data_IF_113101687490
#
_entry.id   IF_113101687490
#
_cell.length_a   1.000
_cell.length_b   1.000
_cell.length_c   1.000
_cell.angle_alpha   90.00
_cell.angle_beta   90.00
_cell.angle_gamma   90.00
#
_symmetry.space_group_name_H-M   'P 1'
#
loop_
_entity.id
_entity.type
_entity.pdbx_description
1 polymer ?
#
# COMPACT_ATOMS: atom_id res chain seq x y z
N UNK A 1 -2.68 6.57 -16.82
CA UNK A 1 -1.62 5.78 -17.47
C UNK A 1 -0.97 6.35 -18.43
N UNK A 2 -2.10 7.16 -19.71
CA UNK A 2 -0.92 7.80 -20.67
C UNK A 2 0.33 8.61 -20.08
N UNK A 3 -0.26 10.00 -19.40
CA UNK A 3 1.02 10.79 -18.50
C UNK A 3 2.03 9.92 -17.97
N UNK A 4 1.77 8.97 -17.49
CA UNK A 4 2.69 8.28 -16.83
C UNK A 4 3.70 7.55 -17.44
N UNK A 5 3.33 6.38 -18.72
CA UNK A 5 3.98 6.39 -19.65
C UNK A 5 5.11 7.30 -20.55
N UNK A 6 5.09 8.69 -20.15
CA UNK A 6 5.88 9.34 -20.68
C UNK A 6 6.85 10.19 -19.92
N UNK A 7 6.79 8.99 -18.55
CA UNK A 7 8.30 9.32 -17.81
C UNK A 7 9.00 8.43 -17.85
N UNK A 8 8.64 7.39 -18.92
CA UNK A 8 9.70 5.87 -18.52
C UNK A 8 10.37 6.22 -19.01
N UNK A 9 10.90 7.03 -21.01
CA UNK A 9 12.56 7.13 -21.33
C UNK A 9 13.18 7.82 -20.20
N UNK A 10 12.56 8.49 -19.15
CA UNK A 10 13.88 9.73 -18.18
C UNK A 10 13.99 8.21 -17.27
N UNK A 11 12.82 7.59 -17.10
CA UNK A 11 13.27 6.69 -15.47
C UNK A 11 14.46 5.29 -15.93
N UNK A 12 14.09 5.11 -17.57
CA UNK A 12 15.12 3.38 -18.17
C UNK A 12 16.35 4.03 -17.97
N UNK A 13 17.00 5.29 -17.49
CA UNK A 13 17.93 5.69 -17.38
C UNK A 13 18.94 5.80 -16.11
N UNK A 14 17.95 4.70 -14.95
CA UNK A 14 18.15 4.75 -13.43
C UNK A 14 17.54 6.01 -12.95
N UNK A 15 17.02 7.39 -13.62
CA UNK A 15 17.28 8.14 -13.08
C UNK A 15 15.43 8.20 -11.71
N UNK A 16 15.36 9.26 -11.00
CA UNK A 16 14.63 8.96 -9.67
C UNK A 16 13.81 10.44 -10.06
N UNK A 17 12.50 10.69 -9.86
CA UNK A 17 12.05 11.68 -10.36
C UNK A 17 11.72 11.96 -8.68
N UNK A 18 12.01 13.23 -8.49
CA UNK A 18 11.54 13.85 -7.11
C UNK A 18 10.91 15.32 -7.32
N UNK A 19 9.94 15.30 -6.57
CA UNK A 19 9.32 16.35 -5.97
C UNK A 19 8.60 16.02 -4.33
N UNK A 20 9.61 17.42 -3.86
CA UNK A 20 9.33 17.70 -2.35
C UNK A 20 8.50 18.73 -2.00
N UNK A 21 6.86 18.69 -1.63
CA UNK A 21 6.57 19.75 -0.91
C UNK A 21 6.60 20.03 0.36
N UNK A 22 7.24 20.96 0.70
CA UNK A 22 6.86 21.46 2.66
C UNK A 22 6.08 21.47 3.01
N UNK A 23 5.47 20.70 3.78
CA UNK A 23 4.46 21.00 4.81
C UNK A 23 4.46 20.77 5.94
N UNK A 24 5.11 20.00 6.98
CA UNK A 24 5.56 20.26 8.64
C UNK A 24 7.04 20.05 8.91
N UNK A 25 7.88 20.91 8.07
CA UNK A 25 9.46 20.46 8.26
C UNK A 25 9.90 20.49 9.25
N UNK A 26 9.25 21.11 10.41
CA UNK A 26 9.96 20.65 11.87
C UNK A 26 10.08 19.23 12.67
N UNK A 27 8.97 18.58 12.29
CA UNK A 27 7.93 17.11 12.49
C UNK A 27 8.92 16.08 10.85
N UNK A 28 9.63 16.56 10.24
CA UNK A 28 10.12 15.87 9.34
C UNK A 28 8.80 15.61 8.22
N UNK A 29 7.54 15.97 8.39
CA UNK A 29 6.47 15.51 7.65
C UNK A 29 6.40 16.32 6.22
N UNK A 30 7.27 16.12 5.20
CA UNK A 30 6.93 16.77 4.14
C UNK A 30 6.26 15.69 3.33
N UNK A 31 5.70 16.26 2.42
CA UNK A 31 4.92 15.61 0.89
C UNK A 31 5.77 15.63 0.02
N UNK A 32 6.28 14.17 -0.03
CA UNK A 32 7.58 13.76 -0.83
C UNK A 32 6.74 13.07 -2.01
N UNK A 33 7.12 13.23 -3.23
CA UNK A 33 6.72 12.63 -4.55
C UNK A 33 8.33 12.14 -5.21
N UNK A 34 7.83 10.56 -5.04
CA UNK A 34 9.37 9.59 -5.39
C UNK A 34 9.04 8.83 -6.57
N UNK A 35 9.03 8.96 -7.80
CA UNK A 35 9.21 7.82 -9.17
C UNK A 35 10.53 7.35 -9.54
N UNK A 36 10.62 6.23 -9.46
CA UNK A 36 11.75 5.45 -9.98
C UNK A 36 11.11 4.35 -10.91
N UNK A 37 11.66 3.79 -11.50
CA UNK A 37 11.44 2.80 -12.39
C UNK A 37 10.03 1.62 -11.90
N UNK A 38 10.48 0.89 -10.68
CA UNK A 38 9.56 0.41 -9.58
C UNK A 38 8.55 1.05 -9.64
N UNK A 39 8.44 2.37 -8.61
CA UNK A 39 7.02 3.38 -8.28
C UNK A 39 6.59 3.17 -10.06
N UNK A 40 7.13 3.48 -11.30
CA UNK A 40 6.51 3.65 -12.45
C UNK A 40 5.61 2.23 -12.69
N UNK A 41 6.25 0.69 -12.70
CA UNK A 41 5.82 -0.54 -12.67
C UNK A 41 4.20 -0.18 -12.19
N UNK A 42 4.21 -0.31 -10.95
CA UNK A 42 3.07 0.01 -9.89
C UNK A 42 2.54 1.37 -10.48
N UNK A 43 2.25 2.18 -10.99
CA UNK A 43 1.46 3.30 -10.68
C UNK A 43 0.60 3.01 -12.52
N UNK A 44 1.74 2.42 -13.51
CA UNK A 44 0.58 2.04 -14.69
C UNK A 44 -0.18 0.23 -14.26
N UNK A 45 0.32 -0.49 -13.45
CA UNK A 45 -0.49 -1.69 -12.88
C UNK A 45 -2.24 -1.08 -12.29
N UNK A 46 -2.09 0.20 -11.30
CA UNK A 46 -2.57 0.63 -10.29
C UNK A 46 -3.65 2.05 -11.53
N UNK A 47 -2.81 2.30 -12.52
CA UNK A 47 -3.77 3.13 -13.16
C UNK A 47 -4.47 2.41 -14.51
N UNK A 48 -3.38 1.86 -15.30
CA UNK A 48 -3.88 0.78 -16.53
C UNK A 48 -5.21 -0.09 -16.11
N UNK A 49 -4.77 -0.94 -14.94
CA UNK A 49 -5.90 -1.82 -14.35
C UNK A 49 -7.21 -1.16 -14.34
N UNK A 50 -7.10 0.10 -13.37
CA UNK A 50 -8.29 1.21 -12.42
C UNK A 50 -8.72 1.57 -13.57
N UNK A 51 -8.47 1.82 -15.02
CA UNK A 51 -9.13 2.95 -16.10
C UNK A 51 -9.79 1.61 -17.02
N UNK A 52 -9.42 0.24 -16.76
CA UNK A 52 -10.21 -0.78 -17.27
C UNK A 52 -11.18 -1.65 -16.67
N UNK A 53 -10.99 -1.29 -15.59
CA UNK A 53 -12.35 -1.93 -13.95
C UNK A 53 -13.31 -0.71 -14.52
N UNK A 54 -13.11 0.35 -14.52
CA UNK A 54 -13.68 1.64 -14.68
C UNK A 54 -14.44 1.49 -15.97
N UNK A 55 -14.30 1.51 -16.58
CA UNK A 55 -15.11 0.79 -18.19
C UNK A 55 -15.73 -0.43 -17.91
N UNK A 56 -15.29 -1.50 -17.22
CA UNK A 56 -15.85 -2.16 -17.20
C UNK A 56 -17.27 -2.22 -16.04
N UNK A 57 -17.11 -1.53 -14.98
CA UNK A 57 -18.04 -1.03 -13.90
C UNK A 57 -19.30 -0.60 -14.72
N UNK A 58 -19.23 0.58 -15.95
CA UNK A 58 -19.68 1.34 -16.47
C UNK A 58 -20.89 0.33 -16.68
N UNK A 59 -20.47 -0.56 -16.83
CA UNK A 59 -21.97 -1.78 -18.02
C UNK A 59 -22.46 -2.83 -16.82
N UNK A 60 -21.34 -3.16 -15.76
CA UNK A 60 -21.61 -3.99 -14.70
C UNK A 60 -22.78 -3.38 -13.71
N UNK A 61 -22.96 -2.28 -13.29
CA UNK A 61 -23.22 -1.58 -11.80
C UNK A 61 -24.80 -1.26 -12.54
N UNK A 62 -26.17 -1.49 -11.46
CA UNK A 62 -27.25 -1.22 -12.27
C UNK A 62 -27.60 -0.21 -12.03
N UNK A 63 -28.81 0.38 -12.58
CA UNK A 63 -29.19 1.75 -13.25
C UNK A 63 -29.90 2.06 -11.34
N UNK A 64 -30.27 1.29 -10.71
CA UNK A 64 -30.62 1.32 -9.01
C UNK A 64 -29.58 1.26 -8.22
N UNK A 65 -28.30 1.25 -8.75
CA UNK A 65 -26.99 1.18 -7.79
C UNK A 65 -26.65 2.98 -7.32
N UNK A 66 -26.55 2.96 -6.37
CA UNK A 66 -25.72 4.75 -6.36
C UNK A 66 -24.63 4.65 -7.13
N UNK A 67 -24.50 4.98 -8.05
CA UNK A 67 -23.48 4.62 -9.30
C UNK A 67 -22.60 5.84 -9.11
N UNK A 68 -22.77 7.18 -8.69
CA UNK A 68 -21.58 8.49 -8.20
C UNK A 68 -20.90 7.55 -6.95
N UNK A 69 -21.48 7.15 -5.71
CA UNK A 69 -20.92 6.76 -4.75
C UNK A 69 -20.05 5.69 -4.93
N UNK A 70 -20.20 5.27 -5.75
CA UNK A 70 -19.44 3.68 -6.29
C UNK A 70 -18.10 4.33 -6.82
N UNK A 71 -17.98 5.05 -7.65
CA UNK A 71 -16.75 5.90 -8.48
C UNK A 71 -16.14 7.05 -7.63
N UNK A 72 -16.79 7.44 -6.75
CA UNK A 72 -16.50 8.42 -5.93
C UNK A 72 -15.36 7.92 -4.95
N UNK A 73 -15.31 6.78 -4.00
CA UNK A 73 -14.98 5.07 -3.53
C UNK A 73 -13.48 5.34 -4.12
N UNK A 74 -14.43 4.49 -5.48
CA UNK A 74 -13.27 3.35 -6.18
C UNK A 74 -11.78 5.05 -6.80
N UNK A 75 -12.11 5.88 -7.21
CA UNK A 75 -11.32 6.66 -7.67
C UNK A 75 -10.59 7.50 -6.01
N UNK A 76 -11.07 7.82 -5.02
CA UNK A 76 -10.50 7.90 -4.18
C UNK A 76 -9.09 6.65 -2.98
N UNK A 77 -9.88 5.35 -3.49
CA UNK A 77 -8.89 3.87 -3.45
C UNK A 77 -7.75 3.96 -3.83
N UNK A 78 -7.68 4.56 -5.51
CA UNK A 78 -7.19 4.69 -6.86
C UNK A 78 -5.64 5.61 -6.37
N UNK A 79 -6.67 6.71 -5.96
CA UNK A 79 -5.65 7.61 -5.37
C UNK A 79 -4.62 7.43 -4.45
N UNK A 80 -5.20 6.88 -3.40
CA UNK A 80 -4.55 6.28 -1.82
C UNK A 80 -3.64 5.70 -2.60
N UNK A 81 -3.78 4.15 -3.03
CA UNK A 81 -2.99 3.50 -4.00
C UNK A 81 -1.61 4.09 -4.93
N UNK A 82 -1.66 5.28 -5.51
CA UNK A 82 -1.17 6.08 -5.80
C UNK A 82 -0.33 6.97 -5.11
N UNK A 83 -0.42 7.63 -3.75
CA UNK A 83 -0.42 8.27 -2.86
C UNK A 83 0.92 6.70 -2.11
N UNK A 84 0.72 5.71 -1.89
CA UNK A 84 1.91 4.54 -1.58
C UNK A 84 2.66 4.98 -2.76
N UNK A 85 2.31 4.30 -3.50
CA UNK A 85 3.36 3.61 -4.29
C UNK A 85 4.43 5.10 -4.62
N UNK A 86 4.20 6.16 -5.25
CA UNK A 86 4.82 7.38 -5.08
C UNK A 86 5.34 7.98 -3.89
N UNK A 87 4.93 7.67 -2.50
CA UNK A 87 5.76 8.00 -1.52
C UNK A 87 7.41 8.36 -0.93
N UNK A 88 7.55 9.43 -0.99
CA UNK A 88 9.14 9.67 -0.85
C UNK A 88 9.47 9.60 0.98
N UNK A 89 8.21 9.71 1.45
CA UNK A 89 8.77 9.49 2.78
C UNK A 89 7.67 8.23 3.42
N UNK A 90 8.15 7.73 4.74
CA UNK A 90 7.70 6.35 5.28
C UNK A 90 6.38 7.03 6.03
N UNK A 91 6.47 8.36 6.53
CA UNK A 91 5.26 8.31 7.36
C UNK A 91 4.21 9.13 6.51
N UNK A 92 4.11 9.40 5.40
CA UNK A 92 3.83 9.92 4.19
C UNK A 92 2.88 8.13 3.75
N UNK A 93 4.02 7.24 3.18
CA UNK A 93 3.52 5.53 3.14
C UNK A 93 2.67 5.53 4.15
N UNK A 94 2.53 5.33 5.44
CA UNK A 94 1.70 4.93 6.31
C UNK A 94 0.61 5.40 5.96
N UNK A 95 0.36 7.07 6.03
CA UNK A 95 -0.67 7.73 5.96
C UNK A 95 -1.88 7.53 4.62
N UNK A 96 -1.36 7.02 3.72
CA UNK A 96 -2.06 6.66 2.25
C UNK A 96 -2.02 5.30 2.60
N UNK A 97 -1.67 4.15 3.33
CA UNK A 97 -1.63 2.87 3.71
C UNK A 97 -3.09 2.84 4.28
N UNK A 98 -3.31 3.61 5.43
CA UNK A 98 -4.27 3.60 5.86
C UNK A 98 -5.97 4.23 4.97
N UNK A 99 -5.41 4.89 4.27
CA UNK A 99 -6.60 5.35 3.40
C UNK A 99 -6.68 4.33 2.62
N UNK A 100 -5.97 3.53 1.77
CA UNK A 100 -6.36 2.39 0.96
C UNK A 100 -7.29 1.62 1.83
N UNK A 101 -6.58 1.38 3.30
CA UNK A 101 -7.79 0.23 4.60
C UNK A 101 -9.33 1.06 4.23
N UNK A 102 -9.02 2.08 4.64
CA UNK A 102 -10.45 2.99 4.69
C UNK A 102 -11.20 2.67 3.79
N UNK A 103 -10.56 3.04 1.87
CA UNK A 103 -12.03 3.24 0.91
C UNK A 103 -11.91 1.59 0.69
N UNK A 104 -11.15 0.78 0.92
CA UNK A 104 -10.92 -0.52 0.70
C UNK A 104 -12.65 -1.24 1.35
N UNK A 105 -12.62 -0.77 2.89
CA UNK A 105 -13.58 -0.64 3.77
C UNK A 105 -14.79 -0.44 3.01
N UNK A 106 -14.79 0.97 2.40
CA UNK A 106 -16.18 1.26 2.15
C UNK A 106 -16.40 0.68 0.43
N UNK A 107 -15.92 0.16 -0.11
CA UNK A 107 -16.28 -0.29 -0.94
C UNK A 107 -16.23 -1.67 -0.86
N UNK A 108 -15.77 -2.79 0.29
CA UNK A 108 -16.09 -3.94 0.02
C UNK A 108 -17.55 -3.60 0.73
N UNK A 109 -18.01 -2.64 1.55
CA UNK A 109 -18.96 -2.32 2.23
C UNK A 109 -20.16 -2.28 1.49
N UNK A 110 -19.96 -1.65 -0.15
CA UNK A 110 -20.49 -0.83 -0.64
C UNK A 110 -22.19 -1.33 -0.98
N UNK A 111 -22.72 -2.47 -0.85
CA UNK A 111 -23.94 -3.00 -0.81
C UNK A 111 -24.39 -3.47 0.73
N UNK A 112 -24.88 -2.03 1.46
CA UNK A 112 -24.37 -2.08 2.83
C UNK A 112 -25.66 -2.57 3.59
N UNK A 113 -26.62 -3.14 2.93
CA UNK A 113 -27.58 -3.69 3.52
C UNK A 113 -27.31 -5.35 3.22
N UNK A 114 -26.83 -5.98 2.78
CA UNK A 114 -25.97 -7.29 2.86
C UNK A 114 -25.17 -7.16 3.98
N UNK A 115 -25.38 -8.40 4.74
CA UNK A 115 -24.67 -8.68 6.35
C UNK A 115 -23.75 -9.35 5.61
N UNK A 116 -23.31 -10.09 4.72
CA UNK A 116 -22.29 -10.84 4.27
C UNK A 116 -20.77 -9.49 4.15
N UNK A 117 -21.51 -9.05 3.34
CA UNK A 117 -21.00 -7.37 3.28
C UNK A 117 -20.19 -6.36 4.08
N UNK A 118 -21.18 -6.05 5.11
CA UNK A 118 -20.51 -5.21 6.49
C UNK A 118 -19.96 -6.29 7.13
N UNK A 119 -20.09 -7.58 7.22
CA UNK A 119 -18.87 -8.37 7.71
C UNK A 119 -17.68 -8.76 7.05
N UNK A 120 -17.76 -8.95 5.70
CA UNK A 120 -16.20 -9.06 4.78
C UNK A 120 -15.37 -7.50 5.25
N UNK A 121 -16.29 -6.26 4.73
CA UNK A 121 -15.90 -5.19 5.25
C UNK A 121 -15.25 -4.78 6.38
N UNK A 122 -16.01 -5.15 7.50
CA UNK A 122 -15.48 -4.59 8.89
C UNK A 122 -14.00 -5.50 9.33
N UNK A 123 -14.20 -7.08 8.95
CA UNK A 123 -13.09 -8.03 8.85
C UNK A 123 -11.39 -7.71 8.29
N UNK A 124 -12.00 -7.08 6.71
CA UNK A 124 -10.74 -6.66 6.52
C UNK A 124 -10.65 -5.35 6.91
N UNK A 125 -11.17 -4.44 7.52
CA UNK A 125 -10.55 -3.14 7.96
C UNK A 125 -9.56 -3.73 9.12
N UNK A 126 -9.90 -4.48 10.05
CA UNK A 126 -9.93 -4.71 11.50
C UNK A 126 -8.35 -5.17 11.53
N UNK A 127 -8.28 -6.09 10.14
CA UNK A 127 -7.15 -6.81 10.04
C UNK A 127 -6.24 -5.93 9.52
N UNK A 128 -6.61 -5.28 8.27
CA UNK A 128 -5.50 -4.96 7.79
C UNK A 128 -4.87 -2.99 8.20
N UNK A 129 -6.17 -2.60 9.21
CA UNK A 129 -5.96 -1.39 9.47
C UNK A 129 -4.79 -1.98 10.87
N UNK A 130 -5.20 -3.17 11.75
CA UNK A 130 -4.09 -3.33 12.95
C UNK A 130 -2.79 -3.30 11.95
N UNK A 131 -2.88 -4.26 11.19
CA UNK A 131 -1.10 -4.22 10.27
C UNK A 131 -0.66 -2.84 10.02
N UNK A 132 -1.69 -1.87 9.33
CA UNK A 132 -1.37 -0.69 9.30
C UNK A 132 -0.53 0.01 10.71
N UNK A 133 -1.57 0.24 12.38
CA UNK A 133 -0.89 0.21 13.41
C UNK A 133 0.52 -0.29 13.52
N UNK A 134 0.79 -1.39 13.37
CA UNK A 134 1.92 -1.92 13.13
C UNK A 134 3.12 -1.68 12.20
N UNK A 135 2.81 -1.28 11.18
CA UNK A 135 3.77 -0.67 10.12
C UNK A 135 3.66 0.42 10.68
N UNK A 136 2.76 1.69 11.28
CA UNK A 136 3.64 2.90 12.11
C UNK A 136 4.35 3.04 12.99
N UNK A 137 3.89 1.75 13.86
CA UNK A 137 5.18 1.45 14.88
C UNK A 137 6.36 1.49 14.75
N UNK A 138 6.43 0.44 13.46
CA UNK A 138 7.90 0.10 12.83
C UNK A 138 8.55 1.43 12.43
N UNK A 139 7.53 2.27 11.54
CA UNK A 139 8.16 3.46 10.85
C UNK A 139 8.88 4.46 11.55
N UNK A 140 8.08 4.53 13.06
CA UNK A 140 8.53 5.15 13.96
C UNK A 140 9.86 5.05 14.77
N UNK A 141 10.25 3.77 14.77
CA UNK A 141 11.35 3.25 15.32
C UNK A 141 12.62 3.37 14.23
N UNK A 142 12.10 2.94 12.97
CA UNK A 142 12.82 3.05 11.99
C UNK A 142 13.02 4.72 11.81
N UNK A 143 12.74 5.41 11.80
CA UNK A 143 12.98 6.96 12.13
C UNK A 143 13.59 7.54 13.30
N UNK A 144 13.59 6.70 14.19
CA UNK A 144 14.61 6.77 15.56
C UNK A 144 16.08 6.32 15.24
N UNK A 145 16.25 5.32 14.55
CA UNK A 145 17.32 4.59 13.95
C UNK A 145 18.53 5.53 13.54
N UNK A 146 17.71 6.00 12.06
CA UNK A 146 18.22 6.41 11.12
C UNK A 146 18.36 7.87 10.84
N UNK A 147 17.31 8.63 12.06
CA UNK A 147 17.17 10.20 12.74
C UNK A 147 16.14 11.01 11.28
N UNK A 148 15.86 9.79 10.11
CA UNK A 148 14.81 10.64 9.29
C UNK A 148 14.13 9.86 8.78
N UNK A 149 12.44 10.50 8.28
CA UNK A 149 12.02 9.53 7.49
C UNK A 149 11.80 9.69 5.96
N UNK A 150 12.48 10.37 5.92
CA UNK A 150 12.82 9.65 3.95
C UNK A 150 13.64 9.04 3.38
N UNK A 151 12.19 8.42 2.21
CA UNK A 151 13.00 7.29 1.90
C UNK A 151 14.44 6.82 1.40
N UNK A 152 14.86 7.80 0.81
CA UNK A 152 16.20 7.98 0.06
C UNK A 152 17.44 7.42 1.34
N UNK A 153 17.18 8.25 2.65
CA UNK A 153 18.24 8.57 3.40
C UNK A 153 17.98 6.98 3.98
N UNK A 154 16.62 6.95 4.52
CA UNK A 154 16.63 5.36 4.74
C UNK A 154 16.91 4.08 4.26
N UNK A 155 16.85 4.06 2.77
CA UNK A 155 17.58 3.18 1.70
C UNK A 155 18.57 2.90 1.21
N UNK A 156 19.36 4.57 2.05
CA UNK A 156 21.06 4.27 2.20
C UNK A 156 21.74 4.21 2.98
N UNK A 157 20.89 3.47 4.62
CA UNK A 157 20.76 3.71 5.96
C UNK A 157 20.73 2.04 6.25
N UNK A 158 21.17 0.57 4.99
CA UNK A 158 20.75 -0.10 5.56
C UNK A 158 21.55 -0.71 7.12
N UNK A 159 22.95 -0.43 6.53
CA UNK A 159 24.45 -1.58 7.47
C UNK A 159 23.86 -0.76 9.06
N UNK A 160 23.17 -0.15 8.96
CA UNK A 160 22.79 1.25 10.34
C UNK A 160 21.95 0.19 10.88
N UNK A 161 20.77 0.49 9.74
CA UNK A 161 19.53 -0.54 10.77
C UNK A 161 19.44 -2.07 11.01
N UNK A 162 20.39 -2.48 10.32
CA UNK A 162 21.03 -3.97 10.46
C UNK A 162 21.51 -4.33 11.49
N UNK A 163 22.53 -3.50 12.13
CA UNK A 163 23.46 -3.49 13.36
C UNK A 163 22.38 -3.10 14.64
N UNK A 164 21.67 -2.22 14.31
CA UNK A 164 20.82 -1.43 15.43
C UNK A 164 20.15 -2.77 16.07
N UNK A 165 20.03 -2.98 17.89
CA UNK A 165 19.56 -3.69 18.73
C UNK A 165 17.81 -3.90 18.27
N UNK A 166 17.56 -3.02 18.16
CA UNK A 166 16.10 -2.82 17.47
C UNK A 166 15.54 -3.14 16.03
N UNK A 167 16.55 -3.48 15.52
CA UNK A 167 16.22 -4.38 13.68
C UNK A 167 15.36 -5.18 13.97
N UNK A 168 15.06 -6.33 15.01
CA UNK A 168 14.69 -7.33 14.82
C UNK A 168 13.11 -6.96 14.58
N UNK A 169 12.91 -5.97 15.82
CA UNK A 169 11.39 -5.31 16.38
C UNK A 169 11.11 -4.36 14.94
N UNK A 170 11.61 -3.94 14.20
CA UNK A 170 11.48 -3.20 13.29
C UNK A 170 10.74 -4.09 11.78
N UNK A 171 11.62 -5.54 11.55
CA UNK A 171 11.56 -6.08 10.72
C UNK A 171 9.97 -6.72 11.19
N UNK A 172 9.75 -7.49 12.26
CA UNK A 172 8.45 -8.01 12.54
C UNK A 172 7.36 -6.87 12.40
N UNK A 173 7.48 -5.04 12.45
CA UNK A 173 6.44 -4.55 12.91
C UNK A 173 6.09 -4.33 11.33
N UNK A 174 7.19 -4.37 10.73
CA UNK A 174 6.91 -4.06 8.69
C UNK A 174 6.37 -5.22 8.34
N UNK A 175 6.72 -6.25 8.47
CA UNK A 175 6.31 -7.73 7.61
C UNK A 175 5.13 -7.89 8.25
N UNK A 176 4.35 -7.93 9.78
CA UNK A 176 2.99 -7.60 10.09
C UNK A 176 2.30 -6.68 9.28
N UNK A 177 2.57 -5.49 9.20
CA UNK A 177 1.69 -4.27 7.83
C UNK A 177 1.78 -5.46 6.78
N UNK A 178 2.79 -5.53 6.63
CA UNK A 178 2.49 -6.34 4.88
C UNK A 178 2.36 -7.60 4.42
N UNK A 179 1.97 -8.25 5.72
CA UNK A 179 1.45 -9.91 5.46
C UNK A 179 0.32 -9.64 5.54
N UNK A 180 -0.47 -8.64 6.31
CA UNK A 180 -1.94 -8.48 6.47
C UNK A 180 -2.78 -8.10 5.92
N UNK A 181 -1.97 -6.99 5.04
CA UNK A 181 -2.12 -6.31 4.02
C UNK A 181 -2.49 -7.18 2.82
N UNK A 182 -1.42 -8.20 2.85
CA UNK A 182 -1.35 -9.02 1.05
C UNK A 182 -1.84 -10.45 1.36
N UNK A 183 -2.86 -10.57 2.70
CA UNK A 183 -3.11 -11.79 3.26
C UNK A 183 -2.39 -12.49 3.09
N UNK A 184 -1.38 -12.61 3.76
CA UNK A 184 -0.23 -13.97 3.72
C UNK A 184 -1.03 -14.77 4.87
N UNK A 185 -0.44 -16.22 5.34
CA UNK A 185 -0.66 -16.96 6.36
C UNK A 185 0.25 -16.01 7.72
N UNK A 186 -0.87 -15.78 8.90
CA UNK A 186 -2.04 -16.60 9.10
C UNK A 186 -3.20 -15.82 9.12
N UNK A 187 -3.24 -14.63 8.51
CA UNK A 187 -3.87 -13.51 8.04
C UNK A 187 -4.57 -13.42 7.16
N UNK A 188 -4.71 -14.55 6.35
CA UNK A 188 -5.66 -14.64 4.76
C UNK A 188 -7.26 -14.62 5.24
N UNK A 189 -7.64 -14.91 5.73
CA UNK A 189 -9.05 -15.36 6.41
C UNK A 189 -9.65 -14.15 6.37
N UNK A 190 -9.24 -13.15 5.68
CA UNK A 190 -9.93 -11.75 5.86
C UNK A 190 -10.45 -11.87 4.21
N UNK A 191 -9.32 -12.10 3.12
CA UNK A 191 -9.52 -11.88 1.89
C UNK A 191 -11.20 -13.09 1.55
N UNK A 192 -10.84 -13.99 1.49
CA UNK A 192 -12.11 -14.70 1.32
C UNK A 192 -13.57 -13.78 1.45
N UNK A 193 -13.54 -13.33 3.10
CA UNK A 193 -14.64 -12.39 2.86
C UNK A 193 -14.84 -11.48 2.22
N UNK A 194 -14.01 -10.73 1.69
CA UNK A 194 -13.70 -9.75 1.37
C UNK A 194 -14.35 -9.60 -0.18
N UNK A 195 -14.87 -10.95 -0.43
CA UNK A 195 -15.62 -10.94 -2.13
C UNK A 195 -16.51 -10.76 -1.75
N UNK A 196 -17.11 -10.42 -0.94
CA UNK A 196 -18.66 -10.45 -1.00
C UNK A 196 -19.22 -8.67 -1.81
N UNK A 197 -17.79 -7.72 -1.65
CA UNK A 197 -17.78 -6.25 -2.68
C UNK A 197 -18.71 -6.86 -3.86
N UNK A 198 -18.67 -5.72 -4.63
CA UNK A 198 -19.16 -5.88 -6.07
C UNK A 198 -17.58 -6.49 -7.21
N UNK A 199 -18.33 -7.31 -8.30
CA UNK A 199 -17.05 -8.08 -8.94
C UNK A 199 -16.10 -6.98 -9.72
N UNK A 200 -16.56 -6.15 -9.73
CA UNK A 200 -15.57 -4.94 -10.35
C UNK A 200 -14.16 -4.25 -9.17
N UNK A 201 -15.10 -4.45 -7.68
CA UNK A 201 -13.79 -4.18 -6.96
C UNK A 201 -13.23 -5.19 -6.54
N UNK A 202 -13.77 -6.09 -6.05
CA UNK A 202 -13.35 -7.75 -5.87
C UNK A 202 -11.90 -7.83 -6.73
N UNK A 203 -11.82 -7.78 -7.93
CA UNK A 203 -11.10 -7.39 -9.14
C UNK A 203 -9.98 -6.73 -9.14
N UNK A 204 -10.20 -5.59 -8.49
CA UNK A 204 -9.63 -4.32 -8.40
C UNK A 204 -8.33 -4.50 -7.16
N UNK A 205 -9.18 -4.74 -6.28
CA UNK A 205 -8.81 -4.96 -4.91
C UNK A 205 -7.79 -6.02 -4.85
N UNK A 206 -8.00 -7.27 -5.14
CA UNK A 206 -7.82 -8.38 -4.75
C UNK A 206 -6.71 -9.03 -5.62
N UNK A 207 -6.68 -8.59 -7.10
CA UNK A 207 -5.78 -8.39 -8.10
C UNK A 207 -4.59 -8.16 -7.93
N UNK A 208 -5.00 -6.57 -8.80
CA UNK A 208 -4.25 -5.85 -9.03
C UNK A 208 -3.55 -4.53 -8.09
N UNK A 209 -4.03 -4.37 -6.70
CA UNK A 209 -3.75 -3.64 -6.41
C UNK A 209 -3.94 -3.80 -4.75
N UNK A 210 -4.43 -3.91 -3.68
CA UNK A 210 -4.59 -4.20 -2.33
C UNK A 210 -3.69 -5.28 -1.47
N UNK A 211 -4.14 -6.15 -2.15
CA UNK A 211 -3.04 -7.19 -2.07
C UNK A 211 -1.45 -7.41 -2.36
N UNK A 212 -0.96 -6.87 -3.32
CA UNK A 212 0.06 -6.43 -4.31
C UNK A 212 1.04 -5.39 -3.13
N UNK A 213 0.17 -4.61 -2.48
CA UNK A 213 0.76 -3.56 -1.48
C UNK A 213 1.50 -4.17 -0.91
N UNK A 214 1.80 -5.08 0.02
CA UNK A 214 2.58 -5.26 0.73
C UNK A 214 3.95 -6.18 0.56
N UNK A 215 3.74 -6.80 -0.77
CA UNK A 215 4.44 -7.30 -1.56
C UNK A 215 5.64 -5.71 -2.01
N UNK A 216 4.96 -4.56 -2.44
CA UNK A 216 5.57 -3.60 -2.73
C UNK A 216 5.90 -3.03 -1.50
N UNK A 217 5.70 -2.77 -0.75
CA UNK A 217 6.20 -2.50 1.10
C UNK A 217 7.94 -3.26 1.06
N UNK A 218 7.46 -4.77 1.03
CA UNK A 218 8.74 -5.69 1.05
C UNK A 218 10.18 -5.77 -0.17
N UNK A 219 9.68 -5.30 -0.95
CA UNK A 219 9.97 -5.06 -2.06
C UNK A 219 11.01 -3.96 -2.09
N UNK A 220 10.16 -2.56 -2.09
CA UNK A 220 10.48 -1.38 -1.53
C UNK A 220 11.30 -1.22 -0.58
N UNK A 221 11.97 -2.02 1.03
CA UNK A 221 12.36 -1.91 1.83
C UNK A 221 13.59 -3.45 2.10
N UNK A 222 13.23 -4.00 0.82
CA UNK A 222 14.38 -4.94 0.34
C UNK A 222 16.13 -4.43 0.80
N UNK A 223 16.31 -3.63 0.18
CA UNK A 223 17.98 -3.10 0.50
C UNK A 223 18.26 -3.36 1.95
N UNK A 224 17.29 -2.61 2.80
CA UNK A 224 17.74 -2.18 4.28
C UNK A 224 17.23 -3.35 5.46
N UNK A 225 16.21 -4.14 5.03
CA UNK A 225 15.91 -5.23 5.46
C UNK A 225 16.54 -6.53 5.21
N UNK A 226 16.71 -6.72 4.07
CA UNK A 226 17.15 -7.93 3.96
C UNK A 226 18.75 -8.42 4.26
N UNK A 227 18.86 -9.91 3.80
CA UNK A 227 20.05 -10.28 4.15
C UNK A 227 20.52 -10.76 5.53
N UNK A 228 19.47 -10.95 6.45
CA UNK A 228 19.77 -11.51 7.96
C UNK A 228 18.71 -12.59 7.95
N UNK A 229 19.27 -13.68 8.87
CA UNK A 229 18.48 -14.82 9.02
C UNK A 229 17.49 -14.66 9.52
N UNK A 230 17.43 -13.62 10.30
CA UNK A 230 15.31 -13.33 10.83
C UNK A 230 14.54 -13.09 9.69
N UNK A 231 15.12 -12.69 8.64
CA UNK A 231 14.34 -12.01 7.57
C UNK A 231 13.91 -13.27 6.45
N UNK A 232 15.19 -14.40 6.45
CA UNK A 232 15.04 -15.56 5.72
C UNK A 232 13.75 -16.19 6.55
N UNK A 233 14.12 -16.30 7.91
CA UNK A 233 13.27 -17.44 8.96
C UNK A 233 11.55 -16.68 8.57
N UNK A 234 11.23 -15.25 8.64
CA UNK A 234 10.17 -14.87 8.52
C UNK A 234 9.49 -15.07 7.53
N UNK A 235 10.11 -14.31 6.41
CA UNK A 235 9.62 -13.90 5.22
C UNK A 235 9.16 -16.10 4.33
N UNK A 236 10.12 -16.79 4.56
CA UNK A 236 10.07 -18.12 4.09
C UNK A 236 9.19 -19.43 5.04
N UNK A 237 8.97 -18.73 6.49
CA UNK A 237 8.46 -19.69 6.93
C UNK A 237 7.13 -18.87 7.14
N UNK A 238 6.24 -18.19 6.11
CA UNK A 238 4.92 -18.16 6.18
C UNK A 238 4.46 -18.73 4.93
N UNK A 239 5.26 -19.38 4.28
CA UNK A 239 4.78 -20.19 3.56
C UNK A 239 4.50 -21.68 3.78
#
# INVERSE_FOLDING_TARGET
AIQTAWFFPRLANGNVLRQKIEWLPELGLNLVFRMDGFAWLFCMLVLGIGALVVLYARYYMSASDPVPRFFSFFLAFMGAMMGVVLSGNLMQTVLFWELTSLFSFLLIGYWHHRRDARRGARMALTVTGAGGLCLLAGVLVLGRIVGSYDLDVVLASGELIRSDTLYPVVLVLVLLGAFTKSAQFPFHFWLPRAMAAPTPVSAYLHSATMVKLGVFLMARLWPVLSGTEEWFWLVNGVD
#
